data_IF_906341528489
#
_entry.id   IF_906341528489
#
_cell.length_a   1.000
_cell.length_b   1.000
_cell.length_c   1.000
_cell.angle_alpha   90.00
_cell.angle_beta   90.00
_cell.angle_gamma   90.00
#
_symmetry.space_group_name_H-M   'P 1'
#
loop_
_entity.id
_entity.type
_entity.pdbx_description
1 polymer ?
#
# COMPACT_ATOMS: atom_id res chain seq x y z
N UNK A 1 38.56 21.61 15.38
CA UNK A 1 38.84 22.08 14.49
C UNK A 1 39.23 23.59 14.85
N UNK A 2 38.60 24.22 15.43
CA UNK A 2 38.38 25.63 16.14
C UNK A 2 37.71 26.80 15.05
N UNK A 3 36.47 26.08 13.42
CA UNK A 3 35.85 26.98 12.55
C UNK A 3 34.78 27.19 13.63
N UNK A 4 34.01 28.38 13.64
CA UNK A 4 32.91 28.96 14.31
C UNK A 4 31.86 28.60 13.62
N UNK A 5 31.04 28.06 13.96
CA UNK A 5 29.50 27.10 13.75
C UNK A 5 28.03 28.18 13.87
N UNK A 6 27.69 28.50 13.09
CA UNK A 6 26.32 29.08 12.92
C UNK A 6 25.60 28.33 12.69
N UNK A 7 24.14 28.22 13.46
CA UNK A 7 23.22 27.21 13.55
C UNK A 7 22.58 27.49 12.49
N UNK A 8 22.07 26.44 11.44
CA UNK A 8 21.26 26.40 10.43
C UNK A 8 21.66 26.66 9.27
N UNK A 9 23.40 27.09 9.26
CA UNK A 9 24.00 27.58 8.27
C UNK A 9 25.29 26.76 7.70
N UNK A 10 26.14 26.45 9.16
CA UNK A 10 27.69 25.73 8.67
C UNK A 10 27.03 24.42 8.72
N UNK A 11 27.57 23.77 7.24
CA UNK A 11 27.33 21.95 6.84
C UNK A 11 28.47 21.55 7.67
N UNK A 12 27.69 20.22 8.41
CA UNK A 12 29.04 19.18 8.71
C UNK A 12 28.87 18.25 8.28
N UNK A 13 29.73 17.07 8.35
CA UNK A 13 29.50 15.75 7.89
C UNK A 13 29.67 14.98 9.19
N UNK A 14 28.26 14.37 9.51
CA UNK A 14 28.04 13.54 10.37
C UNK A 14 28.39 12.41 10.18
N UNK A 15 28.87 11.95 8.90
CA UNK A 15 29.29 10.35 8.68
C UNK A 15 30.54 10.03 9.71
N UNK A 16 30.80 10.76 10.14
CA UNK A 16 32.24 10.79 10.85
C UNK A 16 31.50 11.48 12.63
N UNK A 17 31.98 10.98 14.23
CA UNK A 17 31.43 11.58 15.27
C UNK A 17 32.20 13.32 14.72
N UNK A 18 31.48 14.48 15.44
CA UNK A 18 31.65 15.76 14.84
C UNK A 18 31.60 16.35 16.37
N UNK A 19 32.89 16.62 16.93
CA UNK A 19 33.11 17.44 18.48
C UNK A 19 32.84 18.37 18.73
N UNK A 20 31.57 19.48 19.01
CA UNK A 20 31.44 21.17 18.84
C UNK A 20 31.78 21.01 21.10
N UNK A 21 32.29 22.49 20.66
CA UNK A 21 32.65 23.20 22.11
C UNK A 21 31.76 24.87 22.18
N UNK A 22 30.81 24.57 22.90
CA UNK A 22 30.70 25.68 23.21
C UNK A 22 30.90 26.51 24.44
N UNK A 23 31.74 27.73 24.22
CA UNK A 23 32.12 28.62 25.05
C UNK A 23 31.53 29.57 26.22
N UNK A 24 30.96 29.84 27.32
CA UNK A 24 30.25 30.70 27.57
C UNK A 24 30.96 31.02 28.88
N UNK A 25 30.34 30.75 30.37
CA UNK A 25 31.15 30.57 31.66
C UNK A 25 31.72 29.51 31.71
N UNK A 26 31.38 28.47 31.08
CA UNK A 26 31.53 27.01 31.14
C UNK A 26 31.58 26.78 30.02
N UNK A 27 32.56 25.87 29.97
CA UNK A 27 32.97 25.10 28.52
C UNK A 27 32.41 23.78 28.32
N UNK A 28 31.41 23.56 27.79
CA UNK A 28 30.48 22.46 26.96
C UNK A 28 31.37 21.80 26.29
N UNK A 29 31.17 20.49 26.10
CA UNK A 29 31.65 19.62 24.99
C UNK A 29 30.31 18.51 23.95
N UNK A 30 29.96 18.51 23.24
CA UNK A 30 29.05 17.70 22.48
C UNK A 30 29.67 17.02 21.60
N UNK A 31 29.84 15.68 21.98
CA UNK A 31 29.91 14.81 20.30
C UNK A 31 28.84 14.20 19.71
N UNK A 32 28.51 14.38 18.45
CA UNK A 32 27.10 14.31 17.57
C UNK A 32 27.74 13.18 16.26
N UNK A 33 27.34 12.22 16.78
CA UNK A 33 27.22 10.84 15.35
C UNK A 33 25.93 10.57 15.29
N UNK A 34 26.03 9.80 13.43
CA UNK A 34 24.83 9.49 12.77
C UNK A 34 24.96 8.05 13.28
N UNK A 35 24.09 7.56 13.11
CA UNK A 35 23.67 5.88 13.26
C UNK A 35 23.00 5.92 11.76
N UNK A 36 23.82 5.11 10.96
CA UNK A 36 22.89 4.89 9.68
C UNK A 36 22.50 3.56 9.65
N UNK A 37 20.86 3.55 9.28
CA UNK A 37 20.21 1.67 9.62
C UNK A 37 20.77 1.08 8.64
N UNK A 38 21.51 1.51 7.12
CA UNK A 38 21.85 1.00 5.98
C UNK A 38 20.47 1.04 5.16
N UNK A 39 19.35 2.11 5.50
CA UNK A 39 18.23 1.60 5.02
C UNK A 39 17.75 2.95 3.83
N UNK A 40 17.46 3.16 2.40
CA UNK A 40 16.76 3.64 1.63
C UNK A 40 15.85 5.15 2.77
N UNK A 41 16.10 6.31 2.30
CA UNK A 41 16.02 7.27 2.79
C UNK A 41 14.69 7.97 2.48
N UNK A 42 13.48 8.07 3.08
CA UNK A 42 12.21 9.14 2.48
C UNK A 42 12.07 10.45 3.26
N UNK A 43 12.35 11.56 2.49
CA UNK A 43 11.59 12.44 3.18
C UNK A 43 10.70 13.06 2.48
N UNK A 44 9.68 13.26 3.55
CA UNK A 44 8.61 14.19 3.07
C UNK A 44 8.51 15.57 3.71
N UNK A 45 8.46 16.67 2.74
CA UNK A 45 8.04 17.88 2.94
C UNK A 45 6.27 18.11 2.72
N UNK A 46 5.57 18.59 3.63
CA UNK A 46 4.48 18.56 3.51
C UNK A 46 3.95 20.18 3.00
N UNK A 47 3.26 20.43 2.12
CA UNK A 47 2.47 21.78 1.59
C UNK A 47 2.75 22.93 2.74
N UNK A 48 3.70 23.66 3.16
CA UNK A 48 3.44 25.04 4.12
C UNK A 48 3.55 24.44 6.08
N UNK A 49 4.60 23.05 6.01
CA UNK A 49 4.52 22.29 6.86
C UNK A 49 3.23 21.57 7.42
N UNK A 50 2.00 21.35 6.82
CA UNK A 50 0.67 21.55 7.50
C UNK A 50 0.73 20.00 8.04
N UNK A 51 0.32 19.73 8.64
CA UNK A 51 -0.12 17.99 9.30
C UNK A 51 -0.51 17.01 8.28
N UNK A 52 -0.27 15.95 8.34
CA UNK A 52 -0.72 15.05 6.82
C UNK A 52 -2.39 14.84 7.68
N UNK A 53 -3.31 15.33 6.50
CA UNK A 53 -4.68 15.00 7.19
C UNK A 53 -5.20 13.41 6.84
N UNK A 54 -6.63 12.88 7.49
CA UNK A 54 -6.94 11.79 7.49
C UNK A 54 -7.21 11.10 6.49
N UNK A 55 -7.47 9.47 5.65
CA UNK A 55 -7.93 9.13 4.79
C UNK A 55 -9.64 9.29 4.09
N UNK A 56 -10.28 10.30 5.24
CA UNK A 56 -11.77 10.71 4.84
C UNK A 56 -11.25 12.25 4.18
N UNK A 57 -10.49 12.77 4.45
CA UNK A 57 -10.23 14.55 3.89
C UNK A 57 -9.46 14.19 2.54
N UNK A 58 -9.30 15.50 2.09
CA UNK A 58 -8.88 15.49 0.74
C UNK A 58 -7.85 15.54 0.60
N UNK A 59 -6.59 15.15 0.01
CA UNK A 59 -5.13 14.96 -0.04
C UNK A 59 -4.63 16.26 0.10
N UNK A 60 -3.43 16.34 0.77
CA UNK A 60 -2.60 17.41 1.07
C UNK A 60 -1.71 17.52 -0.20
N UNK A 61 -2.13 18.43 -1.01
CA UNK A 61 -1.70 18.79 -2.48
C UNK A 61 -0.35 19.53 -2.08
N UNK A 62 0.60 19.64 -2.78
CA UNK A 62 1.71 20.65 -3.26
C UNK A 62 3.03 20.34 -1.91
N UNK A 63 2.63 19.08 -1.66
CA UNK A 63 3.67 18.21 -0.80
C UNK A 63 5.05 18.07 -1.55
N UNK A 64 6.29 17.69 -1.49
CA UNK A 64 7.52 17.25 -1.74
C UNK A 64 7.80 15.68 -1.36
N UNK A 65 8.36 14.74 -2.13
CA UNK A 65 9.24 13.45 -1.48
C UNK A 65 10.73 13.48 -2.36
N UNK A 66 11.31 13.65 -1.24
CA UNK A 66 12.65 12.80 -2.03
C UNK A 66 13.22 11.77 -1.32
N UNK A 67 13.62 11.05 -2.20
CA UNK A 67 14.22 8.77 -1.90
C UNK A 67 15.86 9.00 -2.27
N UNK A 68 16.14 8.54 -1.16
CA UNK A 68 18.22 8.56 -1.09
C UNK A 68 17.89 7.02 -1.23
N UNK A 69 18.56 6.42 -2.10
CA UNK A 69 19.27 5.08 -2.44
C UNK A 69 19.99 4.62 -0.77
N UNK A 70 20.42 3.29 -0.89
CA UNK A 70 21.44 3.02 0.31
C UNK A 70 22.86 3.45 0.02
N UNK A 71 23.39 4.05 -1.43
CA UNK A 71 24.37 4.45 -1.35
C UNK A 71 24.73 6.00 -1.71
N UNK A 72 23.45 6.85 -1.04
CA UNK A 72 23.15 8.52 -1.10
C UNK A 72 22.75 9.05 -2.28
N UNK A 73 22.82 8.33 -2.98
CA UNK A 73 22.04 8.59 -4.42
C UNK A 73 20.76 9.01 -4.47
N UNK A 74 20.15 10.02 -5.22
CA UNK A 74 18.59 10.33 -5.39
C UNK A 74 18.35 8.98 -6.01
N UNK A 75 16.97 8.66 -5.48
CA UNK A 75 16.73 7.37 -6.17
C UNK A 75 14.88 8.06 -6.86
N UNK A 76 14.56 9.37 -6.29
CA UNK A 76 13.21 10.23 -6.49
C UNK A 76 13.50 11.46 -5.81
N UNK A 77 13.20 12.40 -6.56
CA UNK A 77 12.96 13.93 -6.06
C UNK A 77 11.69 14.41 -7.23
N UNK A 78 10.92 14.91 -6.39
CA UNK A 78 9.37 15.33 -7.17
C UNK A 78 8.36 15.87 -6.41
N UNK A 79 7.39 16.72 -6.70
CA UNK A 79 6.02 16.51 -5.94
C UNK A 79 4.85 15.52 -5.67
N UNK A 80 4.37 15.69 -4.80
CA UNK A 80 3.47 14.71 -4.14
C UNK A 80 2.44 15.48 -3.57
N UNK A 81 1.07 14.59 -3.52
CA UNK A 81 0.17 14.59 -2.43
C UNK A 81 0.06 13.82 -1.53
N UNK A 82 -0.39 14.09 -0.40
CA UNK A 82 0.14 13.20 0.70
C UNK A 82 -1.24 12.97 1.36
N UNK A 83 -1.84 11.82 2.19
CA UNK A 83 -2.65 12.03 3.24
C UNK A 83 -2.59 10.83 3.96
N UNK A 84 -3.18 10.31 5.13
CA UNK A 84 -3.37 9.28 6.09
C UNK A 84 -4.23 7.78 4.81
N UNK A 85 -4.03 6.88 5.64
CA UNK A 85 -4.33 5.47 5.30
C UNK A 85 -4.75 4.61 6.53
N UNK A 86 -5.45 3.73 6.19
CA UNK A 86 -6.12 2.67 6.89
C UNK A 86 -6.93 2.69 7.73
N UNK A 87 -7.36 1.92 8.40
CA UNK A 87 -8.98 2.16 9.13
C UNK A 87 -8.41 2.13 10.48
N UNK A 88 -8.38 0.87 10.97
CA UNK A 88 -8.20 1.07 12.32
C UNK A 88 -6.65 1.57 12.73
N UNK A 89 -5.66 1.37 11.70
CA UNK A 89 -4.18 1.24 11.49
C UNK A 89 -4.48 3.11 11.72
N UNK A 90 -4.64 4.17 11.01
CA UNK A 90 -4.69 5.48 11.25
C UNK A 90 -4.92 5.61 13.16
N UNK A 91 -5.59 4.95 13.45
CA UNK A 91 -5.47 4.89 14.80
C UNK A 91 -4.48 4.97 15.68
N UNK A 92 -3.66 4.21 15.32
CA UNK A 92 -2.59 3.67 16.23
C UNK A 92 -1.53 5.47 16.22
N UNK A 93 -0.42 5.06 17.50
CA UNK A 93 0.19 6.39 17.36
C UNK A 93 1.50 6.35 16.06
N UNK A 94 1.66 5.49 15.18
CA UNK A 94 2.51 5.78 14.63
C UNK A 94 1.86 5.11 13.18
N UNK A 95 1.82 6.57 12.45
CA UNK A 95 0.68 6.48 11.14
C UNK A 95 0.75 5.85 9.74
N UNK A 96 0.01 5.34 9.08
CA UNK A 96 0.37 5.09 7.52
C UNK A 96 0.11 5.90 6.64
N UNK A 97 0.85 6.13 5.74
CA UNK A 97 0.65 7.05 4.80
C UNK A 97 0.00 6.72 3.70
N UNK A 98 -0.57 7.22 2.32
CA UNK A 98 -0.55 6.98 0.66
C UNK A 98 0.02 8.11 0.65
N UNK A 99 0.76 7.94 -0.66
CA UNK A 99 1.89 9.24 -1.88
C UNK A 99 0.61 8.66 -2.98
N UNK A 100 0.40 10.21 -3.64
CA UNK A 100 0.45 10.32 -4.95
C UNK A 100 1.12 10.99 -5.84
N UNK A 101 2.08 10.97 -6.34
CA UNK A 101 3.18 11.17 -7.44
C UNK A 101 2.19 11.91 -7.96
N UNK A 102 3.05 13.14 -9.05
CA UNK A 102 2.09 13.94 -9.78
C UNK A 102 2.35 13.27 -10.89
N UNK A 103 3.74 12.55 -11.14
CA UNK A 103 3.88 11.70 -12.57
C UNK A 103 4.36 10.22 -12.42
N UNK A 104 3.81 9.51 -13.03
CA UNK A 104 4.74 8.04 -12.42
C UNK A 104 6.01 7.81 -12.93
N UNK A 105 6.09 7.78 -11.63
CA UNK A 105 7.99 7.20 -11.50
C UNK A 105 8.52 5.41 -10.59
N UNK A 106 9.61 5.17 -11.06
CA UNK A 106 10.19 3.90 -10.66
C UNK A 106 10.21 4.61 -9.42
N UNK A 107 10.25 3.78 -7.99
CA UNK A 107 10.60 3.94 -6.70
C UNK A 107 11.68 3.30 -6.66
N UNK A 108 12.85 2.56 -6.10
CA UNK A 108 13.41 1.88 -5.64
C UNK A 108 13.54 0.79 -6.24
N UNK A 109 13.84 0.58 -7.49
CA UNK A 109 13.81 -0.29 -8.55
C UNK A 109 12.27 -0.85 -8.95
N UNK A 110 10.95 -0.68 -8.01
CA UNK A 110 9.40 -0.68 -8.35
C UNK A 110 9.08 -0.22 -9.58
N UNK A 111 7.98 -1.10 -10.14
CA UNK A 111 7.88 -0.45 -11.66
C UNK A 111 7.14 1.51 -11.51
N UNK A 112 7.55 1.91 -12.23
CA UNK A 112 7.04 3.09 -12.64
C UNK A 112 5.72 3.37 -12.41
N UNK A 113 4.72 4.07 -11.34
CA UNK A 113 3.55 4.31 -11.23
C UNK A 113 3.31 5.83 -10.23
N UNK A 114 1.98 6.00 -9.93
CA UNK A 114 1.71 7.07 -8.95
C UNK A 114 1.22 7.14 -7.74
N UNK A 115 0.63 6.08 -7.30
CA UNK A 115 0.71 5.57 -6.07
C UNK A 115 1.20 4.63 -5.40
N UNK A 116 1.67 5.44 -3.99
CA UNK A 116 2.59 3.97 -3.18
C UNK A 116 2.26 4.42 -1.80
N UNK A 117 2.40 3.39 -0.83
CA UNK A 117 1.77 3.49 0.42
C UNK A 117 2.98 3.43 1.61
N UNK A 118 2.70 3.99 2.76
CA UNK A 118 3.92 4.06 3.64
C UNK A 118 3.09 3.39 4.71
N UNK A 119 3.44 1.68 5.07
CA UNK A 119 3.15 0.89 5.99
C UNK A 119 3.80 1.33 7.58
N UNK A 120 3.14 1.41 8.34
CA UNK A 120 3.68 1.47 9.26
C UNK A 120 4.03 0.36 10.42
N UNK A 121 3.27 -0.44 9.99
CA UNK A 121 3.82 -1.85 10.82
C UNK A 121 3.46 -1.42 12.59
N UNK A 122 2.75 -0.36 13.10
CA UNK A 122 2.88 -0.27 14.53
C UNK A 122 2.23 -1.89 15.35
N UNK A 123 1.72 -2.81 14.52
CA UNK A 123 1.46 -3.72 15.79
C UNK A 123 2.32 -5.15 15.62
N UNK A 124 2.94 -4.79 14.38
CA UNK A 124 4.06 -5.96 14.52
C UNK A 124 5.37 -5.57 15.08
N UNK A 125 5.96 -5.60 16.04
CA UNK A 125 7.26 -5.54 16.55
C UNK A 125 8.12 -5.56 15.95
N UNK A 126 8.07 -7.32 15.05
CA UNK A 126 9.32 -7.14 14.23
C UNK A 126 9.30 -6.68 12.98
N UNK A 127 8.16 -5.87 12.51
CA UNK A 127 8.25 -4.98 11.14
C UNK A 127 8.37 -5.83 9.89
N UNK A 128 8.47 -7.29 10.38
CA UNK A 128 8.66 -7.89 9.04
C UNK A 128 7.38 -8.98 8.19
N UNK A 129 6.30 -8.97 9.08
CA UNK A 129 5.17 -10.10 8.58
C UNK A 129 4.68 -9.42 7.27
N UNK A 130 4.55 -7.76 6.78
CA UNK A 130 3.90 -7.66 5.59
C UNK A 130 5.08 -8.19 4.40
N UNK A 131 6.32 -7.81 4.92
CA UNK A 131 7.33 -7.93 3.87
C UNK A 131 7.51 -9.72 3.89
N UNK A 132 7.41 -10.85 4.71
CA UNK A 132 7.29 -12.41 4.78
C UNK A 132 5.96 -12.73 4.22
N UNK A 133 5.23 -12.09 4.31
CA UNK A 133 3.24 -12.36 3.17
C UNK A 133 3.89 -12.38 1.58
N UNK A 134 4.31 -11.15 1.62
CA UNK A 134 4.71 -10.51 0.53
C UNK A 134 5.42 -11.59 -0.56
N UNK A 135 6.65 -11.83 0.19
CA UNK A 135 7.82 -12.94 -0.18
C UNK A 135 7.11 -14.08 -0.50
N UNK A 136 6.59 -14.57 0.72
CA UNK A 136 5.80 -16.38 0.63
C UNK A 136 4.23 -16.16 -1.15
N UNK A 137 3.81 -15.01 -0.99
CA UNK A 137 2.93 -14.67 -1.92
C UNK A 137 3.42 -14.20 -3.71
N UNK A 138 4.97 -13.90 -3.60
CA UNK A 138 5.96 -14.00 -4.99
C UNK A 138 6.53 -15.29 -5.42
N UNK A 139 6.32 -16.60 -4.27
CA UNK A 139 6.69 -17.69 -4.76
C UNK A 139 5.44 -18.85 -5.35
N UNK A 140 4.64 -18.18 -5.35
CA UNK A 140 3.04 -18.57 -5.61
C UNK A 140 2.67 -18.01 -7.06
N UNK A 141 1.79 -18.63 -7.80
CA UNK A 141 1.54 -18.17 -8.85
C UNK A 141 0.36 -17.29 -8.64
N UNK A 142 0.05 -16.46 -7.88
CA UNK A 142 -0.59 -15.28 -7.56
C UNK A 142 -0.33 -14.32 -8.64
N UNK A 143 -1.25 -13.69 -9.50
CA UNK A 143 -1.12 -12.72 -10.71
C UNK A 143 -0.28 -11.71 -10.49
N UNK A 144 -0.33 -11.27 -9.20
CA UNK A 144 0.81 -10.03 -8.54
C UNK A 144 0.54 -9.90 -6.99
N UNK A 145 1.57 -9.57 -6.74
CA UNK A 145 2.02 -9.29 -5.02
C UNK A 145 2.42 -8.16 -5.09
N UNK A 146 2.21 -7.19 -4.54
CA UNK A 146 3.09 -5.47 -3.75
C UNK A 146 4.52 -5.77 -3.13
N UNK A 147 5.29 -5.20 -4.34
CA UNK A 147 6.43 -4.95 -4.17
C UNK A 147 6.82 -4.05 -3.08
N UNK A 148 7.65 -3.96 -2.33
CA UNK A 148 7.79 -2.86 -0.79
C UNK A 148 9.24 -2.95 -0.45
N UNK A 149 9.95 -2.28 -0.03
CA UNK A 149 11.43 -1.61 0.57
C UNK A 149 10.71 -1.01 1.69
N UNK A 150 12.02 -1.71 2.81
CA UNK A 150 11.88 -0.91 4.17
C UNK A 150 12.79 0.36 4.05
N UNK A 151 12.41 1.46 4.33
CA UNK A 151 12.98 2.79 4.16
C UNK A 151 13.00 3.39 5.91
N UNK A 152 13.46 4.03 6.26
CA UNK A 152 13.60 5.50 7.09
C UNK A 152 12.65 6.68 6.70
N UNK A 153 11.47 6.72 7.32
CA UNK A 153 10.95 8.44 7.10
C UNK A 153 11.06 9.25 7.71
N UNK A 154 11.23 9.97 7.04
CA UNK A 154 11.28 11.51 7.52
C UNK A 154 9.89 12.60 7.53
N UNK A 155 9.38 13.17 8.15
CA UNK A 155 8.58 14.10 7.58
C UNK A 155 8.41 15.88 8.38
N UNK A 156 8.63 17.06 7.38
CA UNK A 156 9.63 17.80 8.08
C UNK A 156 10.38 18.05 8.72
N UNK A 157 11.33 17.45 8.43
CA UNK A 157 12.29 16.79 9.36
C UNK A 157 12.56 16.14 10.86
N UNK A 158 11.09 15.88 10.83
CA UNK A 158 11.51 14.51 12.15
C UNK A 158 11.29 13.54 11.61
N UNK A 159 12.00 12.57 12.11
CA UNK A 159 12.33 10.87 12.15
C UNK A 159 10.95 10.63 12.75
N UNK A 160 10.39 9.21 12.07
CA UNK A 160 9.34 8.98 12.36
C UNK A 160 9.30 7.37 11.87
N UNK A 161 10.87 7.15 12.02
CA UNK A 161 10.84 5.51 11.87
C UNK A 161 10.93 4.57 10.68
N UNK A 162 10.93 3.18 11.31
CA UNK A 162 11.26 2.07 9.45
C UNK A 162 9.73 2.18 9.49
N UNK A 163 9.75 2.71 7.96
CA UNK A 163 8.49 1.93 7.02
C UNK A 163 8.80 1.03 6.05
N UNK A 164 7.56 0.30 5.57
CA UNK A 164 8.17 -0.68 4.59
C UNK A 164 6.76 0.46 3.59
N UNK A 165 7.41 1.07 2.29
CA UNK A 165 7.46 1.86 1.37
C UNK A 165 6.99 0.67 -0.02
N UNK A 166 5.57 0.15 0.31
CA UNK A 166 4.93 -0.41 -1.09
C UNK A 166 4.09 0.00 -2.02
N UNK A 167 3.74 -0.51 -3.16
CA UNK A 167 2.68 -0.50 -4.16
C UNK A 167 1.33 -0.63 -3.70
N UNK A 168 0.82 0.65 -4.32
CA UNK A 168 -0.20 0.58 -3.38
C UNK A 168 -1.19 -0.47 -4.58
N UNK A 169 -2.06 -1.62 -4.48
CA UNK A 169 -2.51 -2.00 -5.00
C UNK A 169 -3.98 -1.52 -6.08
N UNK A 170 -3.70 -1.29 -7.17
CA UNK A 170 -4.70 -0.47 -8.82
C UNK A 170 -4.12 -1.41 -9.36
N UNK A 171 -5.39 -1.12 -10.63
CA UNK A 171 -5.26 -1.79 -12.25
C UNK A 171 -4.04 -0.77 -12.71
N UNK A 172 -3.23 -1.53 -13.31
CA UNK A 172 -1.90 -0.99 -13.82
C UNK A 172 -1.15 -2.39 -14.65
N UNK A 173 -0.60 -2.39 -16.12
CA UNK A 173 0.28 -3.40 -16.33
C UNK A 173 1.26 -3.96 -15.39
N UNK A 174 1.61 -3.43 -14.50
CA UNK A 174 2.92 -3.86 -13.41
C UNK A 174 1.98 -4.50 -12.19
N UNK A 175 0.54 -4.21 -12.19
CA UNK A 175 0.33 -4.67 -10.86
C UNK A 175 -0.94 -5.21 -11.04
N UNK A 176 -1.92 -5.22 -10.67
CA UNK A 176 -3.20 -6.24 -11.43
C UNK A 176 -3.46 -5.52 -12.90
N UNK A 177 -2.76 -6.40 -13.21
CA UNK A 177 -2.89 -6.41 -14.98
C UNK A 177 -4.14 -7.39 -15.18
N UNK A 178 -5.09 -6.36 -15.53
CA UNK A 178 -6.54 -6.42 -16.47
C UNK A 178 -7.37 -5.22 -17.03
N UNK A 179 -7.80 -5.76 -18.33
CA UNK A 179 -8.03 -4.62 -18.97
C UNK A 179 -9.29 -3.99 -18.76
N UNK A 180 -9.15 -2.33 -18.42
CA UNK A 180 -9.85 -1.54 -18.56
C UNK A 180 -11.38 -1.82 -18.82
N UNK A 181 -12.55 -1.21 -18.46
CA UNK A 181 -13.68 -1.32 -19.15
C UNK A 181 -13.84 -0.19 -20.11
N UNK A 182 -14.08 -0.61 -21.21
CA UNK A 182 -14.17 0.23 -22.24
C UNK A 182 -15.89 1.07 -22.25
N UNK A 183 -16.08 2.31 -22.76
CA UNK A 183 -17.53 2.45 -22.40
C UNK A 183 -18.55 1.45 -23.54
N UNK A 184 -19.83 1.07 -22.72
CA UNK A 184 -20.54 0.00 -23.07
C UNK A 184 -20.37 -1.38 -22.85
N UNK A 185 -19.19 -1.76 -22.59
CA UNK A 185 -18.60 -3.10 -22.20
C UNK A 185 -19.31 -3.27 -20.39
N UNK A 186 -19.38 -4.62 -20.62
CA UNK A 186 -20.11 -5.10 -19.05
C UNK A 186 -19.22 -6.41 -18.44
N UNK A 187 -18.72 -6.73 -19.60
CA UNK A 187 -17.63 -8.00 -19.11
C UNK A 187 -16.08 -7.63 -19.73
N UNK A 188 -15.49 -6.91 -18.33
CA UNK A 188 -14.47 -6.43 -18.39
C UNK A 188 -13.41 -6.49 -17.34
N UNK A 189 -12.79 -5.97 -17.10
CA UNK A 189 -12.00 -5.51 -15.89
C UNK A 189 -12.81 -4.70 -14.52
N UNK A 190 -12.84 -5.67 -13.99
CA UNK A 190 -13.12 -5.61 -12.30
C UNK A 190 -11.99 -5.87 -11.35
N UNK A 191 -11.85 -4.59 -10.10
CA UNK A 191 -11.15 -4.86 -8.93
C UNK A 191 -11.82 -4.88 -7.93
N UNK A 192 -11.98 -5.84 -7.26
CA UNK A 192 -13.02 -5.76 -6.15
C UNK A 192 -12.15 -5.84 -4.91
N UNK A 193 -12.74 -5.53 -3.84
CA UNK A 193 -12.34 -5.29 -2.91
C UNK A 193 -13.60 -6.18 -1.44
N UNK A 194 -13.24 -6.92 -0.79
CA UNK A 194 -14.05 -7.35 0.47
C UNK A 194 -13.79 -6.85 1.52
N UNK A 195 -14.26 -5.93 2.32
CA UNK A 195 -14.18 -5.19 3.51
C UNK A 195 -15.03 -4.63 4.30
N UNK A 196 -15.16 -5.13 5.42
CA UNK A 196 -16.96 -5.18 6.32
C UNK A 196 -16.85 -3.62 6.80
N UNK A 197 -15.90 -2.51 6.56
CA UNK A 197 -15.79 -1.40 6.44
C UNK A 197 -16.81 -0.53 5.39
N UNK A 198 -17.29 -1.08 4.15
CA UNK A 198 -18.01 -0.67 3.20
C UNK A 198 -18.13 0.71 3.31
N UNK A 199 -16.81 1.25 2.75
CA UNK A 199 -16.81 3.06 2.78
C UNK A 199 -16.46 3.33 1.43
N UNK A 200 -16.46 2.49 0.17
CA UNK A 200 -16.76 2.92 -0.85
C UNK A 200 -18.16 3.55 -1.64
N UNK A 201 -18.29 4.28 -2.71
CA UNK A 201 -19.17 4.99 -3.17
C UNK A 201 -19.84 3.68 -4.11
N UNK A 202 -19.28 3.03 -4.77
CA UNK A 202 -19.94 1.77 -5.63
C UNK A 202 -19.92 0.70 -4.87
N UNK A 203 -20.69 -0.16 -4.54
CA UNK A 203 -20.62 -1.43 -3.67
C UNK A 203 -21.90 -2.52 -3.50
N UNK A 204 -21.53 -3.36 -2.62
CA UNK A 204 -23.18 -3.92 -2.77
C UNK A 204 -22.55 -5.36 -1.62
N UNK A 205 -24.15 -5.78 -1.18
CA UNK A 205 -23.74 -6.90 -0.09
C UNK A 205 -24.51 -8.15 -1.42
N UNK A 206 -23.28 -9.59 -1.42
CA UNK A 206 -23.70 -10.46 -2.11
C UNK A 206 -25.27 -11.24 -1.96
N UNK A 207 -26.02 -11.57 -2.33
CA UNK A 207 -27.08 -11.96 -1.85
C UNK A 207 -27.63 -13.47 -1.24
N UNK A 208 -26.11 -14.20 -1.52
CA UNK A 208 -26.25 -15.77 -0.73
C UNK A 208 -26.02 -15.12 0.50
N UNK A 209 -24.63 -15.22 0.53
CA UNK A 209 -23.81 -14.87 2.06
C UNK A 209 -23.84 -13.00 2.43
N UNK A 210 -24.37 -12.27 1.92
CA UNK A 210 -24.06 -10.88 2.43
C UNK A 210 -23.00 -10.71 2.94
N UNK A 211 -21.99 -10.77 1.64
CA UNK A 211 -20.61 -10.42 1.95
C UNK A 211 -20.55 -9.00 1.03
N UNK A 212 -19.58 -7.91 2.12
CA UNK A 212 -19.84 -6.41 1.44
C UNK A 212 -18.00 -6.26 0.13
N UNK A 213 -18.99 -6.14 -1.03
CA UNK A 213 -17.69 -5.78 -1.89
C UNK A 213 -17.46 -4.64 -2.38
N UNK A 214 -17.03 -4.06 -2.57
CA UNK A 214 -16.59 -2.57 -2.68
C UNK A 214 -15.60 -2.44 -4.28
N UNK A 215 -16.11 -1.81 -4.99
CA UNK A 215 -15.36 -1.69 -6.30
C UNK A 215 -13.88 -0.94 -5.94
N UNK A 216 -12.99 -1.27 -6.43
CA UNK A 216 -11.73 -0.10 -6.22
C UNK A 216 -10.99 -0.08 -8.08
N UNK A 217 -11.53 -0.34 -8.76
CA UNK A 217 -11.07 -0.50 -10.22
C UNK A 217 -12.39 -1.10 -11.31
N UNK A 218 -13.41 -0.81 -12.14
CA UNK A 218 -13.37 0.73 -12.29
C UNK A 218 -14.03 1.97 -11.13
N UNK A 219 -13.26 2.95 -10.46
CA UNK A 219 -13.85 3.90 -9.69
C UNK A 219 -15.11 4.45 -10.10
N UNK A 220 -15.65 4.25 -11.65
CA UNK A 220 -17.35 4.67 -11.29
C UNK A 220 -17.70 3.99 -12.33
N UNK A 221 -19.03 3.02 -11.91
CA UNK A 221 -19.59 2.15 -13.06
C UNK A 221 -21.42 2.10 -13.43
N UNK A 222 -21.76 2.58 -14.45
CA UNK A 222 -22.74 1.87 -14.84
C UNK A 222 -23.99 1.47 -14.39
N UNK A 223 -24.97 1.24 -14.34
CA UNK A 223 -26.02 0.20 -13.81
C UNK A 223 -25.65 -1.12 -14.87
N UNK A 224 -25.52 -1.60 -16.08
CA UNK A 224 -25.90 -2.63 -16.57
C UNK A 224 -24.08 -2.86 -15.93
N UNK A 225 -22.91 -2.88 -15.71
CA UNK A 225 -21.44 -3.06 -15.04
C UNK A 225 -21.98 -3.93 -13.79
N UNK A 226 -22.69 -2.69 -13.30
CA UNK A 226 -22.99 -3.15 -11.46
C UNK A 226 -23.84 -4.72 -11.71
N UNK A 227 -24.85 -5.02 -12.56
CA UNK A 227 -25.30 -5.37 -12.46
C UNK A 227 -24.53 -6.93 -12.66
N UNK A 228 -24.11 -6.61 -13.47
CA UNK A 228 -23.19 -7.98 -14.28
C UNK A 228 -22.12 -8.35 -13.21
N UNK A 229 -21.56 -7.85 -12.82
CA UNK A 229 -20.48 -8.40 -11.57
C UNK A 229 -21.13 -8.70 -10.57
N UNK A 230 -22.31 -7.76 -9.65
CA UNK A 230 -23.49 -8.25 -8.98
C UNK A 230 -23.98 -9.84 -9.10
N UNK A 231 -24.57 -9.95 -10.37
CA UNK A 231 -24.73 -11.35 -11.18
C UNK A 231 -23.79 -12.32 -10.98
N UNK A 232 -22.74 -12.16 -11.02
CA UNK A 232 -21.35 -13.20 -11.31
C UNK A 232 -21.23 -13.61 -9.80
N UNK A 233 -21.03 -12.67 -9.24
CA UNK A 233 -20.92 -13.36 -7.73
C UNK A 233 -21.88 -13.76 -7.07
N UNK A 234 -23.33 -13.74 -7.21
CA UNK A 234 -24.03 -14.24 -7.14
C UNK A 234 -24.09 -15.38 -7.26
N UNK A 235 -24.44 -15.99 -8.51
CA UNK A 235 -24.17 -17.16 -9.04
C UNK A 235 -22.96 -18.07 -8.42
N UNK A 236 -21.16 -17.20 -8.68
CA UNK A 236 -20.49 -18.50 -8.15
C UNK A 236 -21.00 -18.29 -6.48
N UNK A 237 -21.57 -17.80 -5.94
CA UNK A 237 -21.87 -18.23 -4.07
C UNK A 237 -23.04 -19.09 -4.31
N UNK A 238 -23.88 -18.85 -5.31
CA UNK A 238 -24.75 -20.26 -5.18
C UNK A 238 -23.91 -21.30 -5.91
N UNK A 239 -23.08 -21.06 -6.93
CA UNK A 239 -22.39 -22.72 -7.09
C UNK A 239 -21.23 -23.15 -5.63
N UNK A 240 -21.08 -22.16 -4.99
CA UNK A 240 -20.00 -22.81 -3.81
C UNK A 240 -21.05 -23.21 -2.35
N UNK A 241 -22.21 -23.02 -2.56
CA UNK A 241 -22.87 -23.16 -1.19
C UNK A 241 -24.28 -23.73 -1.60
N UNK A 242 -24.98 -24.56 -2.49
CA UNK A 242 -25.86 -25.15 -3.12
C UNK A 242 -25.13 -26.34 -3.05
N UNK A 243 -25.44 -27.49 -1.96
CA UNK A 243 -24.51 -28.97 -1.69
C UNK A 243 -24.14 -29.57 -3.33
N UNK A 244 -25.70 -29.56 -4.26
CA UNK A 244 -25.81 -30.03 -5.82
C UNK A 244 -24.78 -29.35 -6.53
N UNK A 245 -24.61 -28.14 -6.97
CA UNK A 245 -23.71 -27.40 -7.51
C UNK A 245 -22.67 -27.63 -7.01
N UNK A 246 -21.90 -27.53 -5.60
CA UNK A 246 -20.49 -27.98 -5.46
C UNK A 246 -20.34 -29.18 -5.51
N UNK A 247 -21.21 -30.10 -5.59
CA UNK A 247 -20.70 -31.33 -5.61
C UNK A 247 -20.41 -31.74 -7.15
N UNK A 248 -21.20 -31.02 -8.24
CA UNK A 248 -21.20 -30.99 -8.94
C UNK A 248 -19.82 -30.17 -9.98
N UNK A 249 -19.03 -29.83 -9.20
CA UNK A 249 -17.93 -28.82 -9.09
C UNK A 249 -18.34 -27.48 -10.12
N UNK A 250 -19.57 -26.92 -9.95
CA UNK A 250 -20.08 -26.07 -11.09
C UNK A 250 -19.25 -24.46 -10.65
N UNK A 251 -18.54 -24.54 -9.41
CA UNK A 251 -17.65 -23.24 -8.77
C UNK A 251 -16.66 -23.10 -9.77
N UNK A 252 -15.86 -24.14 -10.22
CA UNK A 252 -14.58 -24.17 -11.05
C UNK A 252 -14.94 -23.36 -12.26
N UNK A 253 -16.18 -23.18 -12.85
CA UNK A 253 -16.25 -22.02 -13.95
C UNK A 253 -16.57 -21.10 -13.74
N UNK A 254 -16.34 -20.25 -12.64
CA UNK A 254 -16.56 -18.99 -11.88
C UNK A 254 -15.59 -18.36 -11.21
N UNK A 255 -14.43 -19.67 -10.57
CA UNK A 255 -13.30 -19.12 -10.75
C UNK A 255 -11.85 -19.59 -10.62
N UNK A 256 -11.02 -18.67 -10.72
CA UNK A 256 -9.30 -19.76 -10.93
C UNK A 256 -8.61 -20.44 -9.58
N UNK A 257 -9.51 -21.73 -9.56
CA UNK A 257 -9.54 -22.27 -8.31
C UNK A 257 -7.73 -22.40 -7.60
N UNK A 258 -6.86 -22.14 -8.56
CA UNK A 258 -5.05 -22.14 -8.52
C UNK A 258 -5.02 -20.87 -7.71
N UNK A 259 -5.02 -19.52 -8.00
CA UNK A 259 -5.46 -18.56 -7.39
C UNK A 259 -5.37 -18.20 -5.83
N UNK A 260 -6.77 -19.14 -5.67
CA UNK A 260 -7.72 -19.34 -4.43
C UNK A 260 -6.77 -19.80 -3.58
N UNK A 261 -6.96 -21.36 -4.17
CA UNK A 261 -5.52 -21.96 -3.32
C UNK A 261 -4.52 -21.31 -3.12
N UNK A 262 -4.06 -20.47 -3.42
CA UNK A 262 -2.31 -20.29 -3.16
C UNK A 262 -2.92 -19.01 -2.13
N UNK A 263 -3.41 -18.03 -2.82
CA UNK A 263 -3.67 -17.05 -1.63
C UNK A 263 -4.57 -17.50 -0.28
N UNK A 264 -4.72 -18.70 -0.49
CA UNK A 264 -5.69 -19.71 0.99
C UNK A 264 -4.04 -19.96 1.85
N UNK A 265 -3.45 -20.47 0.97
CA UNK A 265 -1.88 -20.78 1.77
C UNK A 265 -1.16 -19.91 2.23
N UNK A 266 -0.96 -18.95 1.80
CA UNK A 266 -0.04 -17.44 1.95
C UNK A 266 -1.17 -17.28 3.52
N UNK A 267 -2.00 -16.83 3.74
CA UNK A 267 -3.17 -16.59 4.45
C UNK A 267 -3.07 -17.59 5.46
N UNK A 268 -2.76 -18.73 5.24
CA UNK A 268 -2.72 -19.43 7.08
C UNK A 268 -1.52 -19.71 6.78
N UNK A 269 -0.41 -19.91 6.48
CA UNK A 269 0.73 -19.96 6.83
C UNK A 269 1.73 -18.87 7.76
N UNK A 270 0.75 -17.84 6.93
CA UNK A 270 1.13 -16.19 7.70
C UNK A 270 0.11 -15.95 9.00
N UNK A 271 -0.79 -16.62 9.30
CA UNK A 271 -1.63 -16.64 10.62
C UNK A 271 -2.67 -15.76 10.33
N UNK A 272 -3.13 -14.93 9.12
CA UNK A 272 -3.86 -13.87 8.78
C UNK A 272 -5.40 -14.47 8.68
N UNK A 273 -5.92 -13.44 9.74
CA UNK A 273 -7.39 -14.50 10.29
C UNK A 273 -8.70 -13.13 9.37
N UNK A 274 -7.96 -12.01 9.36
CA UNK A 274 -9.00 -11.10 8.67
C UNK A 274 -9.70 -11.81 7.34
N UNK A 275 -9.42 -12.63 6.44
CA UNK A 275 -10.36 -13.47 5.56
C UNK A 275 -11.83 -13.56 6.08
N UNK A 276 -11.76 -14.21 7.78
CA UNK A 276 -12.97 -14.66 8.73
C UNK A 276 -13.86 -13.59 8.65
N UNK A 277 -13.77 -12.23 8.92
CA UNK A 277 -14.10 -11.11 8.63
C UNK A 277 -13.80 -10.08 8.04
N UNK A 278 -14.25 -10.21 6.73
CA UNK A 278 -13.45 -10.18 5.16
C UNK A 278 -13.12 -8.14 5.35
N UNK A 279 -11.87 -8.01 5.16
CA UNK A 279 -10.89 -6.81 5.55
C UNK A 279 -10.12 -6.93 4.29
N UNK A 280 -10.03 -5.77 4.01
CA UNK A 280 -8.62 -5.39 2.88
C UNK A 280 -8.32 -6.87 1.76
N UNK A 281 -9.30 -7.59 1.86
CA UNK A 281 -9.59 -8.99 0.30
C UNK A 281 -9.40 -8.68 -1.05
N UNK A 282 -8.66 -8.79 -1.80
CA UNK A 282 -8.86 -8.10 -3.35
C UNK A 282 -9.25 -9.79 -3.91
N UNK A 283 -10.23 -8.98 -4.59
CA UNK A 283 -10.29 -10.26 -6.25
C UNK A 283 -10.43 -9.45 -7.36
N UNK A 284 -10.00 -9.93 -8.48
CA UNK A 284 -10.18 -9.24 -9.59
C UNK A 284 -10.60 -10.06 -10.81
N UNK A 285 -11.34 -9.74 -11.81
CA UNK A 285 -11.73 -10.42 -12.80
C UNK A 285 -11.47 -9.57 -14.38
N UNK A 286 -10.85 -10.35 -15.09
CA UNK A 286 -10.37 -9.86 -16.77
C UNK A 286 -11.61 -10.19 -17.01
N UNK A 287 -11.78 -9.39 -18.37
CA UNK A 287 -12.60 -9.54 -19.73
C UNK A 287 -12.67 -11.25 -20.19
N UNK A 288 -13.36 -11.77 -20.14
CA UNK A 288 -13.51 -13.14 -20.63
C UNK A 288 -13.23 -14.11 -19.54
N UNK A 289 -12.68 -13.41 -18.55
CA UNK A 289 -11.62 -14.43 -17.34
C UNK A 289 -12.68 -14.82 -16.29
N UNK A 290 -12.10 -16.00 -15.77
CA UNK A 290 -12.49 -15.71 -13.92
C UNK A 290 -11.81 -15.26 -13.13
N UNK A 291 -12.52 -14.86 -12.10
CA UNK A 291 -11.67 -13.88 -10.79
C UNK A 291 -11.05 -14.72 -10.40
N UNK A 292 -9.86 -14.26 -10.40
CA UNK A 292 -8.72 -14.34 -9.65
C UNK A 292 -8.08 -13.69 -8.23
N UNK A 293 -8.63 -14.41 -7.02
CA UNK A 293 -8.02 -13.92 -5.79
C UNK A 293 -6.39 -13.53 -5.41
N UNK A 294 -6.08 -12.45 -4.52
CA UNK A 294 -5.35 -11.98 -4.41
C UNK A 294 -5.49 -10.12 -5.07
N UNK A 295 -4.41 -9.53 -4.94
CA UNK A 295 -2.92 -9.30 -3.74
C UNK A 295 -3.57 -9.54 -2.59
#
# INVERSE_FOLDING_TARGET
DGVEQISGVTVNDFSKPVTYTVKDKIEYTFTISLEYSGLPLVFVETAGGKTIPSKWEDWLEGSHVTIYNTDWTVDYDGPTSIRGRGNSTWGYPKKPYALKLDSKAEILGMPKHKRWVLLANWMDRTLLRNRVSFNLAERTDLAYTPRGEFVELFVNGKHMGNYLLCEQIKVDKNRVNIDELDEGEVDGGYLLELDAYFDEAFKFRSEVRGLPYMFKDPDEVNDAQFEFIRKYVTELEEALYDDQRFAAGEYMDFIDIESFADWWIVMELTGIWEPNHPKSTYMHKDKGGKPVRGP
#
